data_IF_776060741050
#
_entry.id   IF_776060741050
#
_cell.length_a   1.000
_cell.length_b   1.000
_cell.length_c   1.000
_cell.angle_alpha   90.00
_cell.angle_beta   90.00
_cell.angle_gamma   90.00
#
_symmetry.space_group_name_H-M   'P 1'
#
loop_
_entity.id
_entity.type
_entity.pdbx_description
1 polymer ?
#
# COMPACT_ATOMS: atom_id res chain seq x y z
N UNK A 1 10.41 -9.21 6.12
CA UNK A 1 11.18 -8.54 5.12
C UNK A 1 10.73 -7.15 4.59
N UNK A 2 9.52 -7.43 4.24
CA UNK A 2 8.44 -5.98 3.58
C UNK A 2 8.75 -4.97 5.01
N UNK A 3 7.86 -5.40 6.17
CA UNK A 3 7.49 -4.01 7.28
C UNK A 3 8.73 -3.80 7.53
N UNK A 4 9.85 -5.17 8.16
CA UNK A 4 11.47 -3.68 8.52
C UNK A 4 11.86 -3.09 7.47
N UNK A 5 11.69 -2.66 5.86
CA UNK A 5 11.67 -1.99 4.95
C UNK A 5 10.92 -1.04 4.59
N UNK A 6 9.89 -1.07 5.13
CA UNK A 6 8.84 0.40 5.38
C UNK A 6 9.03 0.73 6.33
N UNK A 7 9.79 0.39 7.58
CA UNK A 7 9.86 0.78 8.91
C UNK A 7 11.02 1.28 9.12
N UNK A 8 12.03 1.29 8.59
CA UNK A 8 13.43 1.70 8.54
C UNK A 8 14.16 3.02 7.94
N UNK A 9 12.96 3.64 7.43
CA UNK A 9 13.48 5.11 7.17
C UNK A 9 14.24 5.01 5.68
N UNK A 10 14.64 4.71 5.02
CA UNK A 10 15.27 4.39 3.88
C UNK A 10 14.74 4.13 2.44
N UNK A 11 13.68 4.47 2.30
CA UNK A 11 13.15 3.81 1.26
C UNK A 11 11.36 4.66 1.17
N UNK A 12 10.88 5.60 0.00
CA UNK A 12 10.22 6.00 -0.42
C UNK A 12 8.88 4.90 -0.67
N UNK A 13 9.22 4.01 -0.93
CA UNK A 13 7.67 2.53 -1.23
C UNK A 13 8.37 1.36 -1.11
N UNK A 14 7.95 0.18 -0.78
CA UNK A 14 8.21 -0.79 -0.55
C UNK A 14 7.28 -1.84 -1.45
N UNK A 15 7.87 -2.66 -2.89
CA UNK A 15 6.60 -3.15 -4.01
C UNK A 15 7.23 -4.74 -3.07
N UNK A 16 6.25 -5.76 -2.68
CA UNK A 16 6.51 -6.85 -2.89
C UNK A 16 6.15 -7.60 -3.74
N UNK A 17 6.65 -8.57 -4.13
CA UNK A 17 7.03 -8.91 -5.42
C UNK A 17 6.87 -10.60 -5.04
N UNK A 18 5.95 -11.41 -5.78
CA UNK A 18 6.21 -13.32 -5.56
C UNK A 18 4.93 -13.68 -6.73
N UNK A 19 5.13 -14.87 -6.31
CA UNK A 19 3.95 -15.54 -7.57
C UNK A 19 3.61 -16.76 -6.29
N UNK A 20 2.27 -17.29 -5.90
CA UNK A 20 1.98 -18.42 -5.44
C UNK A 20 0.82 -18.80 -6.29
N UNK A 21 1.02 -19.99 -6.79
CA UNK A 21 0.78 -20.82 -7.54
C UNK A 21 -0.14 -22.10 -7.12
N UNK A 22 -1.26 -22.62 -7.49
CA UNK A 22 -2.11 -23.72 -6.97
C UNK A 22 -1.16 -24.87 -7.47
N UNK A 23 -1.34 -25.55 -6.22
CA UNK A 23 -1.00 -27.17 -6.53
C UNK A 23 -1.75 -28.12 -6.42
N UNK A 24 -1.58 -29.29 -6.13
CA UNK A 24 -2.74 -29.95 -5.79
C UNK A 24 -2.72 -30.37 -4.29
N UNK A 25 -2.68 -29.65 -3.21
CA UNK A 25 -2.88 -29.58 -2.01
C UNK A 25 -3.93 -27.72 -1.63
N UNK A 26 -4.44 -27.90 -0.29
CA UNK A 26 -4.96 -26.71 -0.05
C UNK A 26 -3.45 -25.66 0.91
N UNK A 27 -2.52 -25.80 0.67
CA UNK A 27 -1.62 -25.04 0.88
C UNK A 27 -1.63 -23.66 0.44
N UNK A 28 -1.87 -23.77 -1.10
CA UNK A 28 -1.97 -22.21 -1.64
C UNK A 28 -3.13 -21.36 -1.03
N UNK A 29 -4.07 -21.63 -0.85
CA UNK A 29 -5.30 -20.89 -0.08
C UNK A 29 -4.18 -20.67 1.52
N UNK A 30 -3.87 -20.88 2.31
CA UNK A 30 -3.45 -20.48 3.60
C UNK A 30 -2.12 -19.51 2.82
N UNK A 31 -1.15 -19.83 1.88
CA UNK A 31 0.04 -19.19 1.88
C UNK A 31 -0.46 -17.42 0.85
N UNK A 32 -1.61 -17.53 0.09
CA UNK A 32 -2.83 -16.39 -0.17
C UNK A 32 -3.08 -15.60 0.92
N UNK A 33 -4.04 -16.00 1.60
CA UNK A 33 -4.33 -15.84 2.78
C UNK A 33 -3.25 -15.13 3.80
N UNK A 34 -2.30 -15.65 4.08
CA UNK A 34 -1.09 -14.67 5.35
C UNK A 34 -0.32 -14.11 3.99
N UNK A 35 0.37 -13.80 3.12
CA UNK A 35 0.97 -13.26 2.29
C UNK A 35 0.11 -11.78 2.44
N UNK A 36 -1.17 -11.66 1.69
CA UNK A 36 -1.56 -10.88 1.27
C UNK A 36 -2.48 -10.13 2.55
N UNK A 37 -2.58 -10.72 4.01
CA UNK A 37 -2.65 -10.27 5.37
C UNK A 37 -1.38 -9.47 5.60
N UNK A 38 -0.71 -9.88 5.78
CA UNK A 38 0.64 -9.64 6.34
C UNK A 38 1.51 -8.32 5.40
N UNK A 39 1.04 -8.13 4.09
CA UNK A 39 1.62 -7.38 3.36
C UNK A 39 0.24 -5.53 3.48
N UNK A 40 -0.83 -6.24 3.76
CA UNK A 40 -2.03 -5.31 4.31
C UNK A 40 -1.32 -4.75 5.57
N UNK A 41 -1.15 -5.16 6.84
CA UNK A 41 -0.17 -5.19 7.69
C UNK A 41 0.97 -4.39 8.04
N UNK A 42 2.07 -4.92 6.84
CA UNK A 42 2.92 -3.93 6.92
C UNK A 42 2.52 -2.51 6.39
N UNK A 43 1.89 -2.92 5.05
CA UNK A 43 1.28 -1.35 4.64
C UNK A 43 0.24 -0.34 5.55
N UNK A 44 -0.64 -0.78 6.20
CA UNK A 44 -1.32 -0.15 7.52
C UNK A 44 -0.23 0.76 8.44
N UNK A 45 0.39 -0.52 8.85
CA UNK A 45 1.31 -0.08 9.97
C UNK A 45 2.85 0.93 9.27
N UNK A 46 2.58 1.24 7.99
CA UNK A 46 4.26 2.43 7.72
C UNK A 46 3.73 3.58 7.15
N UNK A 47 4.36 4.45 6.85
CA UNK A 47 4.10 6.00 6.76
C UNK A 47 4.97 6.00 5.37
N UNK A 48 5.08 4.87 4.53
CA UNK A 48 5.36 4.87 3.15
C UNK A 48 4.65 3.54 2.27
N UNK A 49 3.75 3.98 1.54
CA UNK A 49 3.28 2.79 0.70
C UNK A 49 3.95 1.61 0.10
N UNK A 50 3.54 0.07 0.83
CA UNK A 50 3.80 -0.68 0.49
C UNK A 50 2.98 -1.86 -0.47
N UNK A 51 3.61 -1.78 -1.64
CA UNK A 51 2.63 -2.21 -2.67
C UNK A 51 2.67 -3.89 -2.66
N UNK A 52 1.54 -4.53 -2.97
CA UNK A 52 0.83 -5.81 -2.92
C UNK A 52 1.30 -6.43 -4.66
N UNK A 53 2.05 -6.73 -4.88
CA UNK A 53 2.87 -7.09 -6.67
C UNK A 53 2.85 -8.65 -6.53
N UNK A 54 2.38 -9.32 -5.62
CA UNK A 54 2.17 -10.97 -5.77
C UNK A 54 0.67 -11.94 -6.44
N UNK A 55 1.20 -12.46 -7.58
CA UNK A 55 0.55 -13.07 -8.27
C UNK A 55 -0.09 -14.28 -7.23
N UNK A 56 -1.41 -14.53 -7.64
CA UNK A 56 -2.29 -15.43 -7.21
C UNK A 56 -2.59 -16.22 -7.82
N UNK A 57 -2.11 -17.40 -8.75
CA UNK A 57 -2.85 -17.60 -9.67
C UNK A 57 -3.42 -19.73 -9.69
N UNK A 58 -4.36 -19.86 -10.49
CA UNK A 58 -4.85 -21.64 -10.08
C UNK A 58 -3.52 -22.26 -11.07
N UNK A 59 -2.59 -21.60 -12.05
CA UNK A 59 -1.49 -22.30 -12.95
C UNK A 59 -0.57 -21.39 -13.13
N UNK A 60 0.85 -22.29 -13.72
CA UNK A 60 1.50 -21.74 -14.30
C UNK A 60 1.30 -20.14 -15.04
N UNK A 61 -0.08 -20.81 -16.04
CA UNK A 61 -0.29 -20.06 -17.48
C UNK A 61 -0.75 -18.65 -17.25
N UNK A 62 -1.74 -18.61 -16.43
CA UNK A 62 -1.62 -17.52 -15.12
C UNK A 62 -0.87 -16.07 -14.89
N UNK A 63 0.08 -17.32 -14.57
CA UNK A 63 1.23 -16.53 -13.58
C UNK A 63 2.49 -16.13 -14.83
N UNK A 64 2.43 -16.34 -15.48
CA UNK A 64 3.53 -15.84 -16.83
C UNK A 64 2.94 -14.69 -17.70
N UNK A 65 1.10 -15.01 -17.59
CA UNK A 65 0.09 -13.89 -18.03
C UNK A 65 0.41 -12.24 -17.48
N UNK A 66 0.30 -12.79 -16.26
CA UNK A 66 0.07 -11.64 -15.40
C UNK A 66 1.58 -10.89 -15.23
N UNK A 67 2.35 -11.40 -15.40
CA UNK A 67 4.01 -11.24 -15.12
C UNK A 67 4.71 -10.10 -16.53
N UNK A 68 3.69 -9.66 -17.56
CA UNK A 68 4.15 -9.37 -18.27
C UNK A 68 3.97 -10.01 -19.99
N UNK A 69 3.67 -11.04 -20.54
CA UNK A 69 3.19 -11.41 -21.40
C UNK A 69 2.11 -11.00 -22.73
N UNK A 70 1.04 -11.08 -21.71
CA UNK A 70 -0.56 -11.01 -22.21
C UNK A 70 -1.45 -10.24 -21.54
N UNK A 71 -2.11 -10.60 -20.33
CA UNK A 71 -2.88 -9.97 -19.34
C UNK A 71 -2.55 -9.06 -18.34
N UNK A 72 -1.81 -8.47 -18.69
CA UNK A 72 -0.86 -7.38 -17.81
C UNK A 72 0.59 -7.32 -17.71
N UNK A 73 0.73 -6.92 -16.40
CA UNK A 73 2.34 -6.22 -15.73
C UNK A 73 1.71 -6.31 -14.33
N UNK A 74 1.92 -6.91 -13.33
CA UNK A 74 1.78 -6.66 -12.02
C UNK A 74 3.21 -5.73 -11.57
N UNK A 75 4.02 -6.40 -11.40
CA UNK A 75 5.61 -5.29 -11.43
C UNK A 75 5.18 -4.09 -11.97
N UNK A 76 4.93 -3.93 -12.62
CA UNK A 76 4.57 -2.41 -13.52
C UNK A 76 3.61 -2.11 -12.85
N UNK A 77 2.50 -2.33 -12.77
CA UNK A 77 1.40 -1.72 -12.26
C UNK A 77 1.88 -1.07 -10.52
N UNK A 78 2.72 -2.37 -9.97
CA UNK A 78 3.28 -2.03 -8.63
C UNK A 78 4.11 -0.99 -8.72
N UNK A 79 5.25 -0.58 -9.50
CA UNK A 79 5.88 0.46 -10.05
C UNK A 79 5.10 1.98 -10.29
N UNK A 80 4.13 1.92 -10.95
CA UNK A 80 4.13 2.97 -11.13
C UNK A 80 2.73 3.05 -9.82
N UNK A 81 2.09 2.53 -9.58
CA UNK A 81 1.59 3.11 -8.66
C UNK A 81 2.04 3.43 -7.23
N UNK A 82 3.26 2.93 -6.56
CA UNK A 82 4.47 3.06 -6.01
C UNK A 82 4.62 4.67 -6.46
N UNK A 83 5.00 5.06 -7.33
CA UNK A 83 5.27 6.62 -7.66
C UNK A 83 4.15 7.80 -7.69
N UNK A 84 2.92 7.02 -8.19
CA UNK A 84 1.89 7.74 -7.71
C UNK A 84 1.81 7.69 -6.12
N UNK A 85 1.53 6.92 -5.54
CA UNK A 85 1.21 6.82 -4.01
C UNK A 85 2.27 7.83 -3.08
N UNK A 86 3.66 7.64 -3.67
CA UNK A 86 4.65 8.74 -2.75
C UNK A 86 4.26 9.97 -3.03
N UNK A 87 4.13 10.23 -4.76
CA UNK A 87 3.41 11.55 -4.87
C UNK A 87 2.00 12.06 -3.82
N UNK A 88 0.90 11.39 -3.70
CA UNK A 88 0.07 11.72 -3.50
C UNK A 88 0.22 12.04 -1.65
N UNK A 89 0.98 11.38 -1.42
CA UNK A 89 1.06 11.18 0.45
C UNK A 89 2.22 12.19 0.87
N UNK A 90 2.94 12.87 -0.26
CA UNK A 90 3.62 13.82 -0.29
C UNK A 90 2.97 15.37 -0.05
N UNK A 91 1.68 15.36 -1.47
CA UNK A 91 0.61 16.18 -1.66
C UNK A 91 -0.47 16.23 -0.22
N UNK A 92 -0.97 14.73 0.79
CA UNK A 92 -1.77 15.28 1.19
C UNK A 92 -1.04 15.71 2.99
N UNK A 93 0.56 15.75 2.89
CA UNK A 93 0.93 16.18 4.10
C UNK A 93 1.40 17.28 4.33
N UNK A 94 1.39 18.17 3.08
CA UNK A 94 1.74 19.49 2.65
C UNK A 94 0.27 19.69 2.84
N UNK A 95 -0.83 19.67 2.68
CA UNK A 95 -1.99 19.98 2.81
C UNK A 95 -2.67 19.93 4.14
N UNK A 96 -2.31 19.28 4.72
CA UNK A 96 -3.02 19.05 6.37
C UNK A 96 -1.80 19.62 7.15
N UNK A 97 -0.57 20.20 6.99
CA UNK A 97 0.35 21.01 7.45
C UNK A 97 0.39 22.03 7.11
N UNK A 98 -0.49 23.00 6.02
CA UNK A 98 -1.30 24.17 5.45
C UNK A 98 -2.08 24.71 6.05
N UNK A 99 -3.35 23.42 7.03
CA UNK A 99 -4.32 23.83 7.38
C UNK A 99 -4.14 23.76 9.17
N UNK A 100 -3.20 23.31 9.42
CA UNK A 100 -2.96 23.17 10.98
C UNK A 100 -2.39 25.35 11.31
N UNK A 101 -2.18 25.94 10.51
CA UNK A 101 -2.18 27.15 10.93
C UNK A 101 -3.42 28.20 10.34
N UNK A 102 -4.61 27.52 10.28
CA UNK A 102 -5.62 28.22 10.20
C UNK A 102 -6.89 28.12 10.94
N UNK A 103 -6.72 27.50 11.85
CA UNK A 103 -7.86 27.47 12.80
C UNK A 103 -7.89 28.72 13.74
N UNK A 104 -8.60 29.73 13.49
CA UNK A 104 -8.47 30.81 14.15
C UNK A 104 -9.37 30.00 15.34
N UNK A 105 -9.27 30.61 16.61
CA UNK A 105 -9.97 30.18 18.17
C UNK A 105 -11.62 30.46 17.76
N UNK A 106 -12.13 29.63 18.09
CA UNK A 106 -13.62 29.93 17.86
C UNK A 106 -14.05 31.21 19.03
N UNK A 107 -13.76 32.36 18.78
CA UNK A 107 -14.75 33.09 19.63
C UNK A 107 -16.13 32.48 20.17
N UNK A 108 -15.76 31.91 21.61
CA UNK A 108 -17.07 32.08 22.51
C UNK A 108 -17.88 33.22 22.76
N UNK A 109 -18.72 33.46 21.81
CA UNK A 109 -19.72 34.57 22.64
C UNK A 109 -20.49 34.49 24.01
N UNK A 110 -19.85 35.67 24.59
CA UNK A 110 -20.44 35.45 25.59
C UNK A 110 -21.77 35.69 25.84
N UNK A 111 -22.63 34.96 27.17
CA UNK A 111 -23.86 34.95 27.41
C UNK A 111 -24.23 36.49 27.45
N UNK A 112 -25.24 37.13 26.20
CA UNK A 112 -25.97 38.16 27.06
C UNK A 112 -26.38 38.25 28.20
N UNK A 113 -25.99 38.93 29.55
CA UNK A 113 -26.33 39.40 30.67
C UNK A 113 -27.67 40.14 30.73
N UNK A 114 -28.39 40.09 31.72
CA UNK A 114 -30.19 40.64 31.48
C UNK A 114 -29.80 42.52 31.92
#
# INVERSE_FOLDING_TARGET
IASKMARCGRYDAVIALGAVIRGATSHYDYVCSEVSKGIAQASLAAKIPVMFGVLTTENIEQAIERAGTKAGNKGYDCAAGAIEMVNLIHDVDKRTADNSLSVTPFVQEEPCRP
#
